data_IF_861348122432
#
_entry.id   IF_861348122432
#
_cell.length_a   1.000
_cell.length_b   1.000
_cell.length_c   1.000
_cell.angle_alpha   90.00
_cell.angle_beta   90.00
_cell.angle_gamma   90.00
#
_symmetry.space_group_name_H-M   'P 1'
#
loop_
_entity.id
_entity.type
_entity.pdbx_description
1 polymer ?
#
# COMPACT_ATOMS: atom_id res chain seq x y z
N UNK A 1 -3.78 2.99 3.64
CA UNK A 1 -4.02 3.40 2.51
C UNK A 1 -4.47 2.63 1.88
N UNK A 2 -5.73 2.59 1.08
CA UNK A 2 -6.66 2.08 0.07
C UNK A 2 -6.47 2.93 -0.93
N UNK A 3 -6.68 2.04 -2.32
CA UNK A 3 -6.87 2.33 -3.43
C UNK A 3 -8.38 2.29 -4.05
N UNK A 4 -9.00 3.74 -4.92
CA UNK A 4 -9.88 3.18 -5.22
C UNK A 4 -10.01 2.80 -6.28
N UNK A 5 -11.59 2.05 -7.09
CA UNK A 5 -11.33 1.98 -8.39
C UNK A 5 -10.84 3.32 -9.43
N UNK A 6 -9.50 2.96 -9.87
CA UNK A 6 -9.33 4.06 -11.23
C UNK A 6 -8.31 3.07 -11.98
N UNK A 7 -8.24 3.96 -12.81
CA UNK A 7 -6.85 3.19 -13.95
C UNK A 7 -5.92 2.46 -13.28
N UNK A 8 -5.60 2.04 -11.82
CA UNK A 8 -4.62 1.46 -11.58
C UNK A 8 -4.92 -0.13 -11.49
N UNK A 9 -6.21 -0.08 -11.16
CA UNK A 9 -6.84 -1.39 -11.53
C UNK A 9 -6.68 -3.03 -12.69
N UNK A 10 -6.24 -1.54 -13.90
CA UNK A 10 -5.92 -2.85 -14.85
C UNK A 10 -4.51 -2.85 -14.80
N UNK A 11 -3.55 -1.97 -14.34
CA UNK A 11 -1.88 -2.17 -14.21
C UNK A 11 -1.63 -2.79 -13.16
N UNK A 12 -0.73 -3.36 -13.97
CA UNK A 12 0.26 -4.88 -13.51
C UNK A 12 1.38 -4.61 -13.00
N UNK A 13 2.23 -4.43 -12.10
CA UNK A 13 4.18 -5.07 -12.11
C UNK A 13 4.17 -6.45 -12.94
N UNK A 14 4.96 -5.93 -13.37
CA UNK A 14 5.85 -7.18 -13.94
C UNK A 14 6.32 -7.83 -12.39
N UNK A 15 6.29 -9.44 -12.49
CA UNK A 15 7.16 -10.22 -11.66
C UNK A 15 8.46 -10.48 -11.53
N UNK A 16 8.77 -10.08 -12.23
CA UNK A 16 10.63 -10.20 -12.13
C UNK A 16 11.22 -8.69 -11.91
N UNK A 17 10.79 -7.88 -12.30
CA UNK A 17 11.59 -6.63 -12.14
C UNK A 17 10.80 -5.41 -11.32
N UNK A 18 9.28 -5.65 -11.05
CA UNK A 18 8.51 -5.55 -10.64
C UNK A 18 8.43 -4.03 -10.67
N UNK A 19 8.24 -3.66 -12.46
CA UNK A 19 8.24 -2.60 -13.13
C UNK A 19 6.97 -2.57 -13.88
N UNK A 20 6.23 -1.77 -14.68
CA UNK A 20 5.46 -1.41 -15.49
C UNK A 20 5.90 -2.29 -17.04
N UNK A 21 5.13 -3.16 -17.58
CA UNK A 21 5.41 -3.82 -18.88
C UNK A 21 5.23 -2.46 -20.07
N UNK A 22 5.95 -2.57 -20.73
CA UNK A 22 6.21 -1.73 -21.85
C UNK A 22 4.59 -1.34 -22.54
N UNK A 23 3.61 -2.04 -21.92
CA UNK A 23 2.05 -1.98 -22.75
C UNK A 23 1.33 -0.93 -21.80
N UNK A 24 1.83 -1.21 -19.94
CA UNK A 24 1.37 0.12 -19.46
C UNK A 24 2.10 0.35 -19.18
N UNK A 25 3.11 1.06 -19.40
CA UNK A 25 3.96 2.31 -19.35
C UNK A 25 3.02 3.33 -20.83
N UNK A 26 2.64 2.54 -21.72
CA UNK A 26 2.34 3.31 -22.82
C UNK A 26 0.84 3.79 -22.01
N UNK A 27 -0.11 2.95 -21.61
CA UNK A 27 -1.46 3.49 -21.04
C UNK A 27 -1.37 4.01 -20.14
N UNK A 28 -0.45 4.76 -19.05
CA UNK A 28 0.23 5.21 -18.29
C UNK A 28 0.71 6.72 -18.80
N UNK A 29 1.41 6.63 -20.01
CA UNK A 29 1.85 7.97 -20.39
C UNK A 29 0.76 8.39 -21.12
N UNK A 30 -0.31 7.87 -21.69
CA UNK A 30 -1.58 8.38 -22.46
C UNK A 30 -2.49 8.66 -21.44
N UNK A 31 -2.51 8.04 -20.25
CA UNK A 31 -3.23 8.80 -18.79
C UNK A 31 -2.54 10.08 -17.94
N UNK A 32 -1.26 10.24 -18.21
CA UNK A 32 -0.77 11.19 -17.89
C UNK A 32 -0.75 12.66 -18.72
N UNK A 33 -0.83 12.48 -20.04
CA UNK A 33 -1.02 13.40 -21.32
C UNK A 33 -2.37 14.17 -20.78
N UNK A 34 -2.96 13.17 -20.56
CA UNK A 34 -4.68 13.49 -20.49
C UNK A 34 -4.88 14.45 -19.36
N UNK A 35 -3.74 14.29 -18.05
CA UNK A 35 -3.83 15.30 -17.23
C UNK A 35 -2.67 16.44 -16.80
N UNK A 36 -2.02 16.48 -18.01
CA UNK A 36 -0.82 17.59 -18.29
C UNK A 36 -1.51 18.83 -19.46
N UNK A 37 -2.86 19.30 -18.87
CA UNK A 37 -3.59 19.91 -19.83
C UNK A 37 -2.80 21.45 -20.13
N UNK A 38 -2.01 21.43 -19.50
CA UNK A 38 -0.82 22.62 -19.90
C UNK A 38 0.13 21.98 -21.41
N UNK A 39 0.25 20.43 -21.53
CA UNK A 39 1.17 20.43 -22.44
C UNK A 39 2.82 20.69 -22.09
N UNK A 40 2.94 20.55 -20.58
CA UNK A 40 4.43 21.42 -20.03
C UNK A 40 5.34 19.98 -19.59
N UNK A 41 4.25 18.59 -19.59
CA UNK A 41 5.21 17.33 -20.05
C UNK A 41 5.31 17.51 -17.98
N UNK A 42 4.71 17.90 -17.75
CA UNK A 42 4.74 17.96 -16.06
C UNK A 42 3.48 18.28 -15.34
N UNK A 43 3.13 18.07 -14.38
CA UNK A 43 1.59 18.49 -13.74
C UNK A 43 1.84 19.13 -12.56
N UNK A 44 1.16 20.14 -11.92
CA UNK A 44 1.45 20.98 -11.16
C UNK A 44 0.57 20.30 -9.48
N UNK A 45 1.16 20.87 -8.67
CA UNK A 45 0.68 20.57 -7.09
C UNK A 45 -1.35 20.33 -7.38
N UNK A 46 -1.69 21.04 -8.16
CA UNK A 46 -3.65 20.93 -8.11
C UNK A 46 -3.75 19.72 -8.78
N UNK A 47 -3.49 19.48 -10.00
CA UNK A 47 -3.10 18.34 -10.96
C UNK A 47 -3.16 17.19 -10.34
N UNK A 48 -1.94 17.42 -9.68
CA UNK A 48 -1.17 15.92 -8.76
C UNK A 48 -2.27 15.60 -7.66
N UNK A 49 -2.92 16.69 -6.47
CA UNK A 49 -4.04 16.60 -5.69
C UNK A 49 -5.18 15.76 -6.07
N UNK A 50 -6.24 16.38 -7.43
CA UNK A 50 -6.84 15.87 -8.06
C UNK A 50 -6.40 14.54 -8.37
N UNK A 51 -5.55 14.04 -9.00
CA UNK A 51 -5.40 12.75 -9.01
C UNK A 51 -5.10 11.55 -8.06
N UNK A 52 -4.14 11.81 -7.06
CA UNK A 52 -3.88 11.33 -6.08
C UNK A 52 -5.44 10.82 -5.17
N UNK A 53 -5.88 12.10 -4.96
CA UNK A 53 -7.50 12.29 -4.02
C UNK A 53 -8.13 11.46 -4.38
N UNK A 54 -8.27 10.92 -6.16
CA UNK A 54 -9.36 9.84 -6.52
C UNK A 54 -8.36 8.34 -6.76
N UNK A 55 -7.61 8.35 -6.30
CA UNK A 55 -7.23 7.01 -6.67
C UNK A 55 -6.25 6.65 -5.57
N UNK A 56 -6.39 7.19 -4.12
CA UNK A 56 -6.70 7.15 -2.77
C UNK A 56 -7.50 7.40 -1.61
N UNK A 57 -7.28 7.11 -0.87
CA UNK A 57 -8.63 7.64 0.47
C UNK A 57 -7.02 8.19 1.60
N UNK A 58 -5.68 9.04 1.09
CA UNK A 58 -5.18 10.03 1.55
C UNK A 58 -5.69 11.26 1.94
N UNK A 59 -5.52 11.69 3.05
CA UNK A 59 -5.78 13.01 3.10
C UNK A 59 -4.72 14.10 2.53
N UNK A 60 -5.28 15.37 2.59
CA UNK A 60 -5.09 16.60 1.60
C UNK A 60 -3.32 16.86 2.10
N UNK A 61 -3.06 16.73 3.33
CA UNK A 61 -1.91 16.80 3.95
C UNK A 61 -0.64 15.83 3.18
N UNK A 62 -1.20 14.85 3.56
CA UNK A 62 -0.62 13.82 3.12
C UNK A 62 -0.44 13.41 1.26
N UNK A 63 -1.35 14.00 0.74
CA UNK A 63 -0.92 14.24 -0.68
C UNK A 63 -0.02 14.67 -1.19
N UNK A 64 -0.22 16.41 -0.41
CA UNK A 64 1.29 17.23 -0.65
C UNK A 64 2.88 17.07 -0.11
N UNK A 65 2.20 16.14 1.04
CA UNK A 65 3.63 15.53 1.39
C UNK A 65 4.21 14.36 0.41
N UNK A 66 3.53 14.15 -0.54
CA UNK A 66 3.86 12.57 -1.44
C UNK A 66 4.11 13.39 -2.57
N UNK A 67 3.75 14.92 -3.16
CA UNK A 67 3.98 16.06 -4.07
C UNK A 67 5.58 16.17 -3.98
N UNK A 68 5.57 16.69 -2.61
CA UNK A 68 6.98 16.89 -2.15
C UNK A 68 8.49 15.85 -2.33
N UNK A 69 7.68 15.21 -1.86
CA UNK A 69 8.52 13.83 -1.41
C UNK A 69 9.30 13.27 -3.01
N UNK A 70 8.15 13.43 -4.31
CA UNK A 70 8.46 12.92 -5.32
C UNK A 70 9.19 14.16 -6.61
N UNK A 71 8.75 15.18 -6.29
CA UNK A 71 9.42 16.79 -6.81
C UNK A 71 11.28 16.58 -6.34
N UNK A 72 11.62 15.75 -7.01
CA UNK A 72 13.03 14.90 -6.70
C UNK A 72 14.19 16.69 -6.99
N UNK A 73 13.67 16.80 -8.39
CA UNK A 73 14.38 18.10 -8.98
C UNK A 73 14.31 19.73 -8.22
N UNK A 74 13.50 19.71 -7.65
CA UNK A 74 12.53 20.64 -6.88
C UNK A 74 12.01 21.63 -7.84
N UNK A 75 11.54 21.17 -8.80
CA UNK A 75 10.73 22.05 -10.25
C UNK A 75 9.51 22.78 -9.36
N UNK A 76 9.25 22.21 -8.64
CA UNK A 76 7.42 22.53 -8.36
C UNK A 76 6.39 21.96 -9.46
N UNK A 77 6.56 20.36 -9.49
CA UNK A 77 5.99 19.71 -10.86
C UNK A 77 6.88 18.53 -10.68
N UNK A 78 5.51 17.53 -11.43
CA UNK A 78 5.90 16.61 -11.28
C UNK A 78 5.84 15.86 -12.63
N UNK A 79 7.22 15.31 -13.15
CA UNK A 79 7.36 15.12 -14.28
C UNK A 79 6.76 13.45 -14.56
N UNK A 80 6.70 12.73 -15.71
CA UNK A 80 6.02 11.11 -15.99
C UNK A 80 7.09 10.15 -15.53
N UNK A 81 8.57 10.58 -15.19
CA UNK A 81 9.44 10.01 -14.40
C UNK A 81 9.24 9.54 -12.73
N UNK A 82 8.93 10.81 -12.49
CA UNK A 82 8.48 11.04 -10.80
C UNK A 82 6.92 10.51 -11.09
N UNK A 83 6.08 10.44 -11.40
CA UNK A 83 4.84 9.90 -11.80
C UNK A 83 4.79 8.61 -11.85
N UNK A 84 5.35 7.98 -12.82
CA UNK A 84 5.88 6.56 -12.75
C UNK A 84 6.21 5.53 -11.75
N UNK A 85 7.03 6.34 -11.08
CA UNK A 85 7.65 5.30 -9.65
C UNK A 85 6.40 5.73 -8.72
N UNK A 86 5.52 6.41 -8.42
CA UNK A 86 4.36 6.62 -7.58
C UNK A 86 3.65 5.59 -8.12
N UNK A 87 3.54 5.36 -9.14
CA UNK A 87 2.72 4.58 -9.88
C UNK A 87 2.97 3.05 -9.17
N UNK A 88 3.96 3.09 -9.58
CA UNK A 88 4.75 1.57 -9.12
C UNK A 88 4.45 1.40 -8.25
N UNK A 89 4.57 2.24 -6.53
CA UNK A 89 4.33 2.15 -5.65
C UNK A 89 2.95 1.72 -4.72
N UNK A 90 2.10 2.77 -5.91
CA UNK A 90 0.76 2.45 -5.34
C UNK A 90 0.12 0.85 -6.08
N UNK A 91 0.80 0.43 -7.56
CA UNK A 91 0.48 -0.60 -7.88
C UNK A 91 0.87 -1.89 -6.93
N UNK A 92 2.15 -1.91 -6.28
CA UNK A 92 2.81 -2.24 -5.44
C UNK A 92 2.15 -3.22 -4.27
N UNK A 93 1.40 -2.09 -3.88
CA UNK A 93 0.65 -1.75 -2.56
C UNK A 93 -0.94 -2.83 -2.97
N UNK A 94 -1.27 -2.30 -4.36
CA UNK A 94 -2.30 -2.79 -4.51
C UNK A 94 -2.52 -4.24 -4.64
N UNK A 95 -1.62 -4.87 -5.39
CA UNK A 95 -1.50 -5.93 -5.80
C UNK A 95 -0.63 -6.78 -4.57
N UNK A 96 -0.20 -6.38 -3.66
CA UNK A 96 0.31 -6.68 -2.56
C UNK A 96 1.76 -7.64 -2.82
N UNK A 97 2.62 -6.90 -3.71
CA UNK A 97 4.20 -6.66 -4.26
C UNK A 97 5.06 -6.14 -2.99
N UNK A 98 4.54 -5.20 -2.21
CA UNK A 98 4.94 -3.93 -1.56
C UNK A 98 6.46 -4.85 -1.24
N UNK A 99 7.08 -5.67 -0.62
CA UNK A 99 7.90 -6.69 -0.30
C UNK A 99 9.10 -6.83 -1.43
N UNK A 100 8.56 -7.05 -2.67
CA UNK A 100 9.23 -7.28 -3.29
C UNK A 100 9.49 -6.33 -4.16
N UNK A 101 9.28 -5.26 -3.96
CA UNK A 101 9.17 -3.79 -4.90
C UNK A 101 10.09 -3.29 -4.30
N UNK A 102 9.99 -3.39 -2.74
CA UNK A 102 11.05 -2.27 -1.87
C UNK A 102 12.63 -3.34 -1.83
N UNK A 103 12.22 -4.72 -2.28
CA UNK A 103 13.52 -5.32 -1.91
C UNK A 103 14.01 -5.17 -3.66
N UNK A 104 13.54 -4.58 -4.64
CA UNK A 104 14.21 -4.63 -5.88
C UNK A 104 14.68 -3.11 -6.42
N UNK A 105 14.22 -2.18 -5.88
CA UNK A 105 13.86 -0.51 -5.83
C UNK A 105 14.49 -0.03 -4.41
N UNK A 106 14.98 -1.07 -3.61
CA UNK A 106 15.59 -0.76 -2.44
C UNK A 106 16.20 0.81 -2.09
N UNK A 107 17.23 0.97 -2.92
CA UNK A 107 17.92 2.26 -3.28
C UNK A 107 16.83 3.80 -3.51
N UNK A 108 16.23 3.32 -5.24
CA UNK A 108 15.09 4.34 -5.47
C UNK A 108 14.30 4.55 -4.06
N UNK A 109 13.58 3.52 -3.45
CA UNK A 109 12.96 3.80 -1.93
C UNK A 109 13.24 4.72 -0.88
N UNK A 110 15.25 4.48 -0.67
CA UNK A 110 15.64 5.05 0.22
C UNK A 110 16.19 6.52 -0.08
N UNK A 111 16.24 6.46 -1.61
CA UNK A 111 16.43 8.07 -1.56
C UNK A 111 15.26 8.80 -2.10
N UNK A 112 14.30 8.36 -1.74
CA UNK A 112 13.04 9.25 -1.60
C UNK A 112 13.01 9.75 -0.24
N UNK A 113 13.34 8.65 0.29
CA UNK A 113 12.62 8.88 2.18
C UNK A 113 14.09 9.83 2.87
N UNK A 114 15.08 9.95 2.25
CA UNK A 114 16.32 10.80 2.23
C UNK A 114 15.79 11.97 2.03
N UNK A 115 15.42 12.58 3.05
CA UNK A 115 15.01 14.43 2.33
C UNK A 115 16.12 15.24 2.18
N UNK A 116 17.28 14.64 3.30
CA UNK A 116 18.40 16.09 3.41
C UNK A 116 19.34 15.28 2.52
N UNK A 117 19.29 14.27 2.22
CA UNK A 117 20.56 14.02 1.04
C UNK A 117 21.60 13.11 1.97
N UNK A 118 21.15 13.16 3.58
CA UNK A 118 22.29 12.98 4.46
C UNK A 118 22.93 10.85 4.18
N UNK A 119 22.28 10.38 3.49
CA UNK A 119 22.53 9.13 3.18
C UNK A 119 22.20 8.27 4.43
N UNK A 120 21.10 8.68 5.14
CA UNK A 120 20.78 8.01 6.34
C UNK A 120 18.89 8.18 6.30
N UNK A 121 18.17 7.72 7.02
CA UNK A 121 16.28 7.64 7.09
C UNK A 121 16.54 8.23 9.02
N UNK A 122 15.92 9.14 9.32
CA UNK A 122 15.90 9.76 10.61
C UNK A 122 14.42 8.99 11.20
N UNK A 123 14.26 9.04 12.17
CA UNK A 123 12.91 8.95 12.57
C UNK A 123 11.58 9.28 11.98
N UNK A 124 12.20 10.95 11.82
CA UNK A 124 11.45 11.79 11.42
C UNK A 124 11.17 11.57 9.96
N UNK A 125 11.64 11.73 9.11
CA UNK A 125 11.81 11.19 7.66
C UNK A 125 10.61 9.81 7.59
N UNK A 126 11.29 9.07 8.09
CA UNK A 126 10.31 7.42 8.03
C UNK A 126 9.34 8.15 8.34
N UNK A 127 8.53 8.56 9.94
CA UNK A 127 7.39 8.67 10.37
C UNK A 127 6.42 9.61 9.00
N UNK A 128 7.21 10.36 8.33
CA UNK A 128 6.21 11.27 7.16
C UNK A 128 5.76 10.24 5.94
N UNK A 129 6.47 9.23 5.57
CA UNK A 129 6.40 8.93 4.41
C UNK A 129 5.71 7.34 4.94
N UNK A 130 5.95 6.83 6.05
CA UNK A 130 5.45 5.45 6.15
C UNK A 130 4.11 4.96 6.30
N UNK A 131 3.12 5.92 5.91
CA UNK A 131 1.71 6.19 5.01
C UNK A 131 1.57 5.32 4.11
N UNK A 132 2.65 5.26 3.13
CA UNK A 132 2.39 5.29 1.87
C UNK A 132 2.38 3.23 1.97
N UNK A 133 3.46 2.88 3.35
CA UNK A 133 3.47 1.53 3.09
C UNK A 133 2.71 1.11 4.24
N UNK A 134 1.67 1.63 4.47
CA UNK A 134 0.56 1.12 5.73
C UNK A 134 1.25 1.09 6.62
N UNK A 135 2.28 1.99 7.32
CA UNK A 135 2.76 1.66 8.34
C UNK A 135 1.91 2.59 9.56
N UNK A 136 2.03 2.33 10.95
CA UNK A 136 1.14 3.36 11.33
C UNK A 136 1.73 3.40 12.95
N UNK A 137 1.85 4.35 13.36
CA UNK A 137 1.88 3.78 15.44
C UNK A 137 3.34 3.83 15.74
N UNK A 138 3.07 3.76 17.10
CA UNK A 138 4.15 2.96 18.00
C UNK A 138 5.25 2.17 17.88
N UNK A 139 4.20 0.90 17.34
CA UNK A 139 4.82 0.19 16.86
C UNK A 139 6.29 -0.07 15.50
N UNK A 140 6.08 1.32 14.61
CA UNK A 140 7.02 1.75 13.89
C UNK A 140 8.31 2.20 14.73
N UNK A 141 8.36 3.08 15.96
CA UNK A 141 9.31 3.46 16.25
C UNK A 141 10.11 2.49 16.99
N UNK A 142 9.40 1.23 17.73
CA UNK A 142 10.31 0.47 18.68
C UNK A 142 11.03 -0.81 17.47
N UNK A 143 10.16 -1.19 16.25
CA UNK A 143 10.56 -1.64 15.59
C UNK A 143 12.28 -0.48 14.60
N UNK A 144 11.95 0.63 14.74
CA UNK A 144 13.22 1.57 13.98
C UNK A 144 14.06 0.71 14.56
N UNK A 145 13.90 1.79 16.24
CA UNK A 145 14.72 1.19 17.14
C UNK A 145 15.68 -0.18 17.61
N UNK A 146 15.02 -1.07 17.13
CA UNK A 146 15.58 -2.40 17.10
C UNK A 146 16.58 -2.83 15.71
N UNK A 147 16.19 -1.98 14.82
CA UNK A 147 16.94 -1.92 13.47
C UNK A 147 18.12 -1.30 13.30
N UNK A 148 18.30 -0.18 14.25
CA UNK A 148 19.55 0.77 14.31
C UNK A 148 20.76 0.16 15.03
N UNK A 149 21.35 -0.58 14.20
CA UNK A 149 22.58 -1.31 14.71
C UNK A 149 23.60 -0.72 15.07
N UNK A 150 24.00 0.58 14.37
CA UNK A 150 25.01 1.32 14.68
C UNK A 150 25.03 2.36 16.00
N UNK A 151 23.00 2.82 16.64
CA UNK A 151 22.95 3.50 17.32
C UNK A 151 22.95 4.88 17.04
N UNK A 152 22.94 5.14 16.25
CA UNK A 152 23.15 6.31 15.91
C UNK A 152 21.38 7.52 15.42
N UNK A 153 20.55 6.69 16.13
CA UNK A 153 18.79 7.10 15.80
C UNK A 153 18.72 7.42 14.25
N UNK A 154 19.36 6.63 12.95
CA UNK A 154 18.97 6.69 11.79
C UNK A 154 19.02 5.08 11.09
N UNK A 155 18.97 5.49 10.11
CA UNK A 155 18.93 4.50 9.52
C UNK A 155 19.94 4.35 8.32
N UNK A 156 20.62 3.93 8.33
CA UNK A 156 21.42 3.50 6.89
C UNK A 156 20.93 3.14 5.50
N UNK A 157 21.64 2.59 4.31
CA UNK A 157 20.86 1.41 3.74
C UNK A 157 20.81 0.17 3.66
N UNK A 158 21.40 -0.39 4.91
CA UNK A 158 21.51 -1.35 5.05
C UNK A 158 20.10 -1.65 5.73
N UNK A 159 20.58 -0.93 7.13
CA UNK A 159 19.08 -1.27 8.11
C UNK A 159 18.05 -0.43 7.59
N UNK A 160 17.52 0.22 6.40
CA UNK A 160 16.86 0.46 6.33
C UNK A 160 15.87 -0.42 5.06
N UNK A 161 17.07 -1.12 4.67
CA UNK A 161 16.09 -2.37 3.64
C UNK A 161 15.79 -3.84 4.44
N UNK A 162 16.77 -4.15 6.08
CA UNK A 162 16.38 -4.94 6.63
C UNK A 162 15.03 -4.18 7.60
N UNK A 163 15.03 -3.20 8.01
CA UNK A 163 13.88 -2.24 8.50
C UNK A 163 12.47 -2.64 7.97
N UNK A 164 12.46 -2.30 5.92
CA UNK A 164 11.55 -2.26 5.27
C UNK A 164 11.23 -4.06 5.46
N UNK A 165 11.82 -4.61 5.43
CA UNK A 165 11.27 -5.86 5.00
C UNK A 165 10.84 -6.43 6.17
N UNK A 166 11.01 -6.42 7.18
CA UNK A 166 10.69 -6.91 8.90
C UNK A 166 8.99 -5.84 8.58
N UNK A 167 9.07 -4.62 8.46
CA UNK A 167 7.82 -4.09 8.82
C UNK A 167 6.72 -4.93 7.80
N UNK A 168 7.02 -5.07 6.76
CA UNK A 168 6.37 -5.03 5.58
C UNK A 168 6.01 -6.78 6.24
N UNK A 169 6.64 -7.85 6.59
CA UNK A 169 6.43 -9.23 6.81
C UNK A 169 5.39 -9.22 8.28
N UNK A 170 5.34 -8.27 9.02
CA UNK A 170 4.63 -7.98 10.10
C UNK A 170 3.29 -7.30 9.86
N UNK A 171 3.35 -6.04 9.14
CA UNK A 171 1.95 -5.52 8.66
C UNK A 171 1.12 -6.90 7.89
N UNK A 172 1.88 -7.78 6.94
CA UNK A 172 1.05 -8.94 6.43
C UNK A 172 0.74 -9.83 7.07
N UNK A 173 1.22 -10.57 8.39
CA UNK A 173 0.84 -11.42 9.36
C UNK A 173 -0.41 -10.21 9.98
N UNK A 174 -0.70 -9.68 9.94
CA UNK A 174 -1.64 -8.32 11.21
C UNK A 174 -2.86 -8.83 9.74
N UNK A 175 -2.50 -8.54 8.48
CA UNK A 175 -3.52 -8.14 8.06
C UNK A 175 -4.48 -10.07 7.10
N UNK A 176 -3.29 -11.33 7.56
CA UNK A 176 -3.86 -12.17 7.56
C UNK A 176 -4.54 -12.53 8.72
N UNK A 177 -3.89 -12.50 10.21
CA UNK A 177 -4.93 -12.91 11.41
C UNK A 177 -5.90 -12.12 11.36
N UNK A 178 -6.44 -10.49 10.84
CA UNK A 178 -7.01 -10.00 10.40
C UNK A 178 -8.67 -10.61 9.67
N UNK A 179 -8.22 -11.37 8.57
CA UNK A 179 -8.66 -11.72 7.68
C UNK A 179 -9.72 -13.17 8.30
N UNK A 180 -8.71 -14.05 8.52
CA UNK A 180 -9.16 -15.10 9.36
C UNK A 180 -10.03 -15.13 10.20
N UNK A 181 -9.82 -14.07 10.95
CA UNK A 181 -10.62 -13.21 12.41
C UNK A 181 -12.48 -13.08 11.89
N UNK A 182 -12.35 -12.15 10.44
CA UNK A 182 -13.42 -11.81 9.57
C UNK A 182 -14.06 -12.92 9.17
N UNK A 183 -13.32 -13.91 8.31
CA UNK A 183 -13.86 -15.52 7.66
C UNK A 183 -14.77 -15.91 9.04
N UNK A 184 -13.78 -16.75 10.08
CA UNK A 184 -14.66 -17.03 11.26
C UNK A 184 -15.91 -16.25 12.03
N UNK A 185 -16.04 -15.25 11.92
CA UNK A 185 -17.01 -14.34 12.34
C UNK A 185 -18.00 -14.72 11.31
N UNK A 186 -17.97 -14.37 9.63
CA UNK A 186 -19.00 -14.67 8.65
C UNK A 186 -19.75 -16.18 8.85
N UNK A 187 -18.45 -17.34 8.86
CA UNK A 187 -18.95 -18.57 9.24
C UNK A 187 -20.04 -19.05 10.52
N UNK A 188 -19.53 -18.28 11.41
CA UNK A 188 -20.35 -18.34 12.32
C UNK A 188 -21.77 -17.44 12.33
N UNK A 189 -21.81 -16.60 11.79
CA UNK A 189 -23.29 -15.90 11.37
C UNK A 189 -24.01 -16.72 10.06
N UNK A 190 -23.32 -17.26 9.54
CA UNK A 190 -23.79 -18.27 8.27
C UNK A 190 -24.32 -19.58 9.03
N UNK A 191 -23.55 -20.03 9.78
CA UNK A 191 -24.15 -21.20 10.42
C UNK A 191 -25.58 -20.92 11.47
N UNK A 192 -25.28 -19.63 12.20
CA UNK A 192 -26.34 -19.40 12.98
C UNK A 192 -27.54 -19.19 12.60
N UNK A 193 -27.80 -18.92 10.76
CA UNK A 193 -28.33 -18.10 10.23
C UNK A 193 -29.18 -19.66 9.51
N UNK A 194 -28.30 -20.70 9.22
CA UNK A 194 -29.04 -21.68 8.61
C UNK A 194 -29.79 -22.44 9.98
N UNK A 195 -28.90 -22.24 11.20
CA UNK A 195 -29.89 -22.91 12.14
C UNK A 195 -31.35 -22.72 12.55
N UNK A 196 -31.18 -21.11 12.54
CA UNK A 196 -32.26 -20.48 12.44
C UNK A 196 -33.61 -20.81 11.20
N UNK A 197 -33.16 -21.05 10.04
CA UNK A 197 -33.60 -21.36 9.07
C UNK A 197 -34.18 -23.12 8.64
N UNK A 198 -33.55 -23.96 9.25
CA UNK A 198 -33.24 -25.31 9.95
C UNK A 198 -34.18 -25.99 11.45
N UNK A 199 -33.98 -24.86 11.93
CA UNK A 199 -34.75 -25.18 13.52
C UNK A 199 -36.46 -24.92 13.68
N UNK A 200 -36.94 -24.76 12.71
CA UNK A 200 -38.18 -24.70 13.14
C UNK A 200 -39.27 -25.74 12.45
N UNK A 201 -38.64 -26.91 12.31
CA UNK A 201 -39.43 -28.05 12.51
C UNK A 201 -38.82 -29.05 13.48
N UNK A 202 -39.91 -29.10 14.37
CA UNK A 202 -39.59 -30.22 15.70
C UNK A 202 -40.34 -31.41 14.58
N UNK A 203 -39.92 -32.34 13.61
CA UNK A 203 -40.23 -34.23 13.32
C UNK A 203 -40.12 -34.64 14.36
N UNK A 204 -41.21 -34.96 15.33
CA UNK A 204 -41.52 -35.96 15.96
C UNK A 204 -41.96 -36.74 15.34
N UNK A 205 -40.44 -38.19 15.66
CA UNK A 205 -41.02 -38.96 14.58
C UNK A 205 -40.79 -40.67 15.80
N UNK A 206 -41.58 -40.11 17.09
CA UNK A 206 -42.21 -40.93 17.80
C UNK A 206 -43.48 -41.25 18.00
N UNK A 207 -44.39 -42.19 17.07
CA UNK A 207 -45.51 -42.20 16.88
C UNK A 207 -45.98 -43.46 15.86
N UNK A 208 -45.52 -44.62 15.51
CA UNK A 208 -46.59 -45.57 15.28
C UNK A 208 -45.72 -46.72 14.80
N UNK A 209 -45.26 -47.57 16.02
CA UNK A 209 -44.79 -49.30 15.86
C UNK A 209 -46.20 -49.77 16.96
N UNK A 210 -47.42 -49.59 17.08
CA UNK A 210 -47.92 -50.51 17.63
C UNK A 210 -49.00 -51.09 17.06
N UNK A 211 -49.11 -52.17 16.82
CA UNK A 211 -50.29 -53.26 16.46
C UNK A 211 -50.19 -54.16 15.44
N UNK A 212 -49.71 -55.28 15.34
CA UNK A 212 -50.02 -57.12 15.00
C UNK A 212 -48.75 -57.59 14.85
#
# INVERSE_FOLDING_TARGET
>A
MKIKPCILQHLHLDKTYSMLTGKNVKTLKEYFDLIDVHEEKSINDIQFYQVLSSMTDLKRNQIYSVFDMLDIDGSGQIDFDEFYLLVCILISLKDKDEKQFIYRHSRTVFELLDEDGSQSISAQEFSAFGFLFNFYGDAVKQIFNDFDISGDQELDYKEFKMFAMACIDRQNEIDRKKREQLERQRRRREAKRLRRLHGGGTWDWLGACTIL
#
